data_IF_923406074355
#
_entry.id   IF_923406074355
#
_cell.length_a   1.000
_cell.length_b   1.000
_cell.length_c   1.000
_cell.angle_alpha   90.00
_cell.angle_beta   90.00
_cell.angle_gamma   90.00
#
_symmetry.space_group_name_H-M   'P 1'
#
loop_
_entity.id
_entity.type
_entity.pdbx_description
1 polymer ?
#
# COMPACT_ATOMS: atom_id res chain seq x y z
N UNK A 1 -23.65 -7.06 17.34
CA UNK A 1 -23.78 -6.40 17.86
C UNK A 1 -23.40 -4.92 17.04
N UNK A 2 -24.04 -3.87 17.19
CA UNK A 2 -23.53 -2.97 16.26
C UNK A 2 -23.25 -2.28 17.44
N UNK A 3 -21.85 -1.16 16.45
CA UNK A 3 -21.54 -0.39 17.62
C UNK A 3 -22.23 1.05 17.50
N UNK A 4 -22.86 0.95 18.16
CA UNK A 4 -22.98 2.89 18.82
C UNK A 4 -22.32 3.78 18.74
N UNK A 5 -20.86 3.86 18.66
CA UNK A 5 -19.95 4.40 18.92
C UNK A 5 -19.66 5.56 17.44
N UNK A 6 -20.21 6.65 17.32
CA UNK A 6 -19.71 7.49 15.90
C UNK A 6 -18.27 6.85 15.45
N UNK A 7 -18.17 6.92 14.26
CA UNK A 7 -16.88 7.03 13.52
C UNK A 7 -16.76 8.52 13.39
N UNK A 8 -15.91 9.03 13.47
CA UNK A 8 -15.68 10.99 13.51
C UNK A 8 -14.93 11.25 12.58
N UNK A 9 -15.06 11.51 11.27
CA UNK A 9 -14.41 12.47 10.09
C UNK A 9 -14.57 14.15 10.25
N UNK A 10 -13.54 14.07 10.70
CA UNK A 10 -13.11 15.68 10.97
C UNK A 10 -12.93 16.51 9.75
N UNK A 11 -13.81 17.12 9.16
CA UNK A 11 -13.93 18.12 8.23
C UNK A 11 -13.97 19.78 8.84
N UNK A 12 -12.83 20.63 8.30
CA UNK A 12 -12.80 21.85 8.80
C UNK A 12 -11.94 22.54 7.66
N UNK A 13 -13.12 23.45 7.65
CA UNK A 13 -12.48 25.13 6.02
C UNK A 13 -12.75 24.20 4.67
N UNK A 14 -13.61 23.23 4.56
CA UNK A 14 -13.85 22.87 3.42
C UNK A 14 -13.33 21.55 3.13
N UNK A 15 -12.26 21.36 3.61
CA UNK A 15 -11.32 20.00 4.04
C UNK A 15 -11.40 18.31 4.61
N UNK A 16 -11.66 17.96 4.34
CA UNK A 16 -11.01 16.81 5.91
C UNK A 16 -9.99 16.80 6.29
N UNK A 17 -9.53 16.33 7.61
CA UNK A 17 -8.19 16.58 8.00
C UNK A 17 -7.85 15.02 8.38
N UNK A 18 -6.84 14.72 7.93
CA UNK A 18 -6.03 13.34 8.08
C UNK A 18 -5.71 13.03 9.71
N UNK A 19 -6.24 11.83 9.83
CA UNK A 19 -6.45 11.08 11.31
C UNK A 19 -5.51 10.12 11.44
N UNK A 20 -4.65 9.94 10.56
CA UNK A 20 -3.86 8.57 10.86
C UNK A 20 -2.75 8.79 10.30
N UNK A 21 -1.85 7.24 9.71
CA UNK A 21 -0.29 7.52 8.68
C UNK A 21 -0.55 6.33 8.56
N UNK A 22 -0.37 5.94 7.31
CA UNK A 22 -0.64 4.92 6.64
C UNK A 22 0.79 4.48 5.43
N UNK A 23 0.83 3.45 5.73
CA UNK A 23 1.60 2.88 4.28
C UNK A 23 0.55 1.74 3.49
N UNK A 24 0.32 1.97 2.21
CA UNK A 24 -0.43 0.98 1.69
C UNK A 24 0.28 0.18 -0.04
N UNK A 25 0.03 -0.53 -0.42
CA UNK A 25 0.78 -1.32 -1.52
C UNK A 25 -0.62 -2.01 -2.39
N UNK A 26 -0.54 -1.49 -3.66
CA UNK A 26 -1.54 -1.87 -4.66
C UNK A 26 -0.78 -3.48 -5.70
N UNK A 27 -1.34 -4.15 -5.19
CA UNK A 27 -0.84 -5.78 -5.50
C UNK A 27 -2.15 -5.73 -6.81
N UNK A 28 -1.37 -6.33 -8.08
CA UNK A 28 -2.19 -7.03 -9.59
C UNK A 28 -2.81 -8.27 -8.55
N UNK A 29 -3.63 -8.80 -8.91
CA UNK A 29 -4.08 -10.04 -8.31
C UNK A 29 -3.83 -10.86 -9.08
N UNK A 30 -4.09 -10.75 -10.20
CA UNK A 30 -3.30 -11.63 -11.42
C UNK A 30 -2.51 -12.43 -11.56
N UNK A 31 -1.17 -11.26 -11.05
CA UNK A 31 0.54 -12.40 -11.16
C UNK A 31 1.00 -11.75 -9.78
N UNK A 32 0.61 -11.21 -8.50
CA UNK A 32 0.63 -10.91 -7.31
C UNK A 32 2.42 -10.10 -7.99
N UNK A 33 2.34 -9.22 -8.92
CA UNK A 33 2.81 -7.71 -8.97
C UNK A 33 2.21 -6.46 -8.07
N UNK A 34 3.48 -5.67 -7.80
CA UNK A 34 3.34 -4.53 -7.12
C UNK A 34 3.24 -3.56 -7.74
N UNK A 35 1.91 -3.34 -8.13
CA UNK A 35 1.91 -2.01 -8.96
C UNK A 35 2.17 -0.73 -8.76
N UNK A 36 1.54 -0.07 -6.98
CA UNK A 36 2.33 0.69 -6.78
C UNK A 36 1.99 0.84 -5.22
N UNK A 37 3.46 1.51 -4.34
CA UNK A 37 3.10 1.88 -3.09
C UNK A 37 3.19 3.28 -2.55
N UNK A 38 2.19 3.70 -2.25
CA UNK A 38 2.17 4.62 -1.13
C UNK A 38 1.98 4.72 0.38
N UNK A 39 1.97 6.31 0.27
CA UNK A 39 1.57 6.36 1.78
C UNK A 39 1.07 7.77 2.00
N UNK A 40 -0.30 8.14 2.78
CA UNK A 40 -1.61 8.45 3.19
C UNK A 40 -1.64 9.20 4.70
N UNK A 41 -1.79 10.29 5.12
CA UNK A 41 -2.67 10.42 6.64
C UNK A 41 -4.76 10.76 6.47
N UNK A 42 -4.97 10.21 5.58
CA UNK A 42 -6.39 9.86 5.07
C UNK A 42 -6.79 8.39 5.29
N UNK A 43 -7.49 8.23 5.42
CA UNK A 43 -8.16 6.66 5.63
C UNK A 43 -7.46 6.17 4.05
N UNK A 44 -7.12 4.95 3.90
CA UNK A 44 -7.03 4.10 2.79
C UNK A 44 -7.80 4.22 1.87
N UNK A 45 -9.00 3.98 1.99
CA UNK A 45 -10.02 3.32 1.17
C UNK A 45 -10.51 4.85 0.74
N UNK A 46 -10.39 6.14 1.25
CA UNK A 46 -10.59 7.50 0.42
C UNK A 46 -9.51 7.54 -0.36
N UNK A 47 -7.98 7.21 0.36
CA UNK A 47 -7.17 7.36 -0.83
C UNK A 47 -6.85 6.22 -2.19
N UNK A 48 -7.41 5.29 -2.38
CA UNK A 48 -7.68 4.43 -2.96
C UNK A 48 -8.81 4.87 -3.86
N UNK A 49 -9.96 5.31 -3.14
CA UNK A 49 -11.01 5.70 -4.26
C UNK A 49 -10.47 6.72 -4.98
N UNK A 50 -9.31 8.42 -4.27
CA UNK A 50 -8.88 8.98 -5.26
C UNK A 50 -8.46 8.64 -6.26
N UNK A 51 -7.51 7.26 -5.92
CA UNK A 51 -6.37 7.05 -6.90
C UNK A 51 -6.91 6.64 -8.48
N UNK A 52 -8.33 6.07 -8.44
CA UNK A 52 -8.96 5.96 -9.04
C UNK A 52 -9.62 6.65 -10.26
N UNK A 53 -10.87 7.65 -9.28
CA UNK A 53 -11.17 8.55 -9.56
C UNK A 53 -10.76 10.16 -10.19
N UNK A 54 -10.02 10.64 -9.68
CA UNK A 54 -9.40 12.11 -9.28
C UNK A 54 -8.59 11.97 -11.32
N UNK A 55 -9.31 13.42 -11.60
CA UNK A 55 -8.52 14.06 -12.61
C UNK A 55 -7.16 14.42 -12.41
N UNK A 56 -6.93 14.92 -11.21
CA UNK A 56 -6.25 15.77 -10.48
C UNK A 56 -4.47 14.21 -10.37
N UNK A 57 -3.62 14.30 -10.76
CA UNK A 57 -2.81 13.29 -11.23
C UNK A 57 -1.89 13.35 -10.11
N UNK A 58 -1.65 14.17 -8.76
CA UNK A 58 -1.01 14.11 -7.52
C UNK A 58 -2.35 13.22 -6.97
N UNK A 59 -3.75 13.40 -7.34
CA UNK A 59 -4.71 12.55 -6.05
C UNK A 59 -4.69 10.93 -7.00
N UNK A 60 -5.04 11.30 -8.26
CA UNK A 60 -5.28 10.56 -9.27
C UNK A 60 -3.90 9.73 -9.82
N UNK A 61 -3.10 9.04 -8.53
CA UNK A 61 -1.22 8.49 -9.14
C UNK A 61 -1.58 7.38 -9.47
N UNK A 62 -2.78 6.45 -9.07
CA UNK A 62 -3.06 4.87 -9.98
C UNK A 62 -3.15 5.47 -11.20
N UNK A 63 -4.34 6.20 -11.70
CA UNK A 63 -4.65 6.44 -13.05
C UNK A 63 -3.55 7.36 -13.58
N UNK A 64 -3.01 7.79 -13.34
CA UNK A 64 -2.21 8.43 -13.94
C UNK A 64 -0.75 7.83 -14.59
N UNK A 65 -0.74 6.84 -13.71
CA UNK A 65 1.15 5.81 -13.53
C UNK A 65 0.70 4.62 -14.02
N UNK A 66 0.22 4.17 -13.79
CA UNK A 66 -0.24 2.43 -13.80
C UNK A 66 -0.89 2.45 -15.07
N UNK A 67 -0.35 1.42 -15.94
CA UNK A 67 -0.71 1.27 -17.16
C UNK A 67 -2.09 0.22 -17.15
N UNK A 68 -2.84 0.46 -18.12
CA UNK A 68 -4.01 -0.43 -18.00
C UNK A 68 -4.90 -0.38 -17.10
N UNK A 69 -4.74 0.55 -16.22
CA UNK A 69 -5.50 -0.17 -14.45
C UNK A 69 -6.96 -0.42 -14.52
N UNK A 70 -7.62 0.03 -15.41
CA UNK A 70 -9.18 -0.01 -15.65
C UNK A 70 -9.16 -1.17 -15.90
N UNK A 71 -8.70 -2.16 -16.82
CA UNK A 71 -9.10 -3.64 -16.89
C UNK A 71 -8.11 -4.61 -15.97
N UNK A 72 -7.18 -4.00 -14.86
CA UNK A 72 -6.72 -4.88 -14.04
C UNK A 72 -7.43 -5.24 -12.42
N UNK A 73 -7.53 -6.08 -11.83
CA UNK A 73 -7.90 -6.28 -10.60
C UNK A 73 -6.66 -5.97 -9.73
N UNK A 74 -7.01 -5.08 -8.57
CA UNK A 74 -6.21 -4.82 -7.39
C UNK A 74 -6.52 -4.97 -6.02
N UNK A 75 -5.66 -5.73 -5.44
CA UNK A 75 -6.33 -5.67 -3.66
C UNK A 75 -4.99 -4.58 -3.39
N UNK A 76 -5.64 -3.68 -1.94
CA UNK A 76 -4.42 -2.62 -1.45
C UNK A 76 -4.46 -3.37 -0.08
N UNK A 77 -3.45 -3.74 0.39
CA UNK A 77 -2.75 -3.54 1.98
C UNK A 77 -2.62 -2.56 2.44
N UNK A 78 -3.19 -2.35 3.21
CA UNK A 78 -2.57 -1.17 4.29
C UNK A 78 -2.65 -1.06 5.25
N UNK A 79 -2.00 -0.71 6.15
CA UNK A 79 -0.85 -0.79 7.16
C UNK A 79 -0.54 0.95 8.56
N UNK A 80 -1.31 0.54 9.20
CA UNK A 80 -1.17 1.68 10.30
C UNK A 80 0.05 1.90 10.53
N UNK A 81 0.98 3.13 10.67
CA UNK A 81 1.75 3.71 11.52
C UNK A 81 1.43 4.50 12.90
N UNK A 82 2.42 4.08 13.83
CA UNK A 82 2.45 4.96 15.06
C UNK A 82 3.00 6.33 14.53
N UNK A 83 2.19 7.42 14.92
CA UNK A 83 2.24 8.84 14.96
C UNK A 83 3.43 9.12 15.03
N UNK A 84 4.86 8.78 16.04
CA UNK A 84 5.83 9.22 15.66
C UNK A 84 6.79 8.65 14.49
N UNK A 85 6.11 7.82 13.64
CA UNK A 85 7.05 7.27 12.49
C UNK A 85 7.09 8.21 11.50
N UNK A 86 8.38 8.48 10.58
CA UNK A 86 8.40 9.06 9.60
C UNK A 86 7.35 8.76 8.33
N UNK A 87 6.33 8.95 7.92
CA UNK A 87 5.98 8.48 6.63
C UNK A 87 6.25 8.58 5.72
N UNK A 88 6.98 8.70 5.34
CA UNK A 88 7.94 9.50 3.88
C UNK A 88 9.41 8.66 3.85
N UNK A 89 9.83 8.38 5.30
CA UNK A 89 11.22 7.76 5.37
C UNK A 89 10.57 6.19 5.37
N UNK A 90 9.42 5.72 5.81
CA UNK A 90 9.07 4.47 6.26
C UNK A 90 8.64 4.17 4.81
N UNK A 91 7.72 4.89 3.74
CA UNK A 91 7.79 4.69 2.22
C UNK A 91 9.17 4.33 1.61
N UNK A 92 9.96 4.95 1.61
CA UNK A 92 11.15 4.76 1.05
C UNK A 92 12.05 3.23 1.19
N UNK A 93 11.68 3.51 2.48
CA UNK A 93 12.42 2.27 2.89
C UNK A 93 11.56 0.67 2.65
N UNK A 94 10.17 0.99 2.67
CA UNK A 94 9.46 0.11 1.78
C UNK A 94 10.15 -0.57 0.75
N UNK A 95 10.12 0.81 -0.11
CA UNK A 95 9.90 0.25 -1.87
C UNK A 95 11.45 -0.07 -2.31
N UNK A 96 12.71 0.03 -1.32
CA UNK A 96 13.97 -0.36 -1.23
C UNK A 96 13.96 -1.69 -0.64
N UNK A 97 13.43 -2.25 0.08
CA UNK A 97 12.91 -3.56 0.36
C UNK A 97 11.80 -4.97 -0.34
N UNK A 98 10.94 -4.08 -0.63
CA UNK A 98 9.95 -4.81 -1.70
C UNK A 98 10.75 -4.24 -2.84
N UNK A 99 11.37 -3.86 -3.84
CA UNK A 99 12.50 -4.01 -4.84
C UNK A 99 13.74 -4.76 -5.00
N UNK A 100 14.19 -4.91 -5.76
CA UNK A 100 15.39 -5.42 -6.24
C UNK A 100 16.61 -4.90 -5.76
N UNK A 101 16.48 -3.57 -5.26
CA UNK A 101 17.17 -2.57 -4.48
C UNK A 101 17.82 -2.68 -3.26
N UNK A 102 18.11 -3.62 -2.70
CA UNK A 102 18.57 -4.53 -1.58
C UNK A 102 19.54 -3.43 -0.72
N UNK A 103 20.11 -2.48 -1.23
CA UNK A 103 21.01 -1.30 -0.82
C UNK A 103 20.57 -0.15 -0.34
N UNK A 104 19.74 0.47 0.82
CA UNK A 104 19.71 1.47 1.47
C UNK A 104 20.95 1.07 2.73
N UNK A 105 22.15 1.43 2.58
CA UNK A 105 23.13 1.49 3.82
C UNK A 105 23.12 2.63 4.39
N UNK A 106 22.44 3.22 5.16
CA UNK A 106 22.60 4.18 6.48
C UNK A 106 22.47 3.47 7.26
N UNK A 107 24.05 4.21 8.11
CA UNK A 107 23.89 4.17 9.79
C UNK A 107 23.59 5.31 10.13
N UNK A 108 21.84 5.16 10.91
CA UNK A 108 21.05 5.91 11.43
C UNK A 108 19.93 5.74 12.75
N UNK A 109 20.19 5.76 13.66
CA UNK A 109 20.04 5.40 14.85
C UNK A 109 18.13 5.46 14.67
N UNK A 110 17.64 6.52 13.85
CA UNK A 110 16.04 6.53 13.13
C UNK A 110 15.69 5.52 12.20
N UNK A 111 16.83 5.23 11.75
CA UNK A 111 16.54 4.03 10.58
C UNK A 111 16.17 2.53 10.69
N UNK A 112 16.72 2.03 12.42
CA UNK A 112 16.52 0.89 12.86
C UNK A 112 14.98 0.81 13.74
N UNK A 113 14.90 1.50 14.18
CA UNK A 113 13.70 1.75 14.88
C UNK A 113 12.40 1.85 13.08
N UNK A 114 12.18 2.06 11.77
CA UNK A 114 11.86 3.13 10.88
C UNK A 114 11.94 0.81 10.56
N UNK A 115 12.93 0.46 10.27
CA UNK A 115 13.14 -1.03 9.77
C UNK A 115 12.27 -1.87 10.75
N UNK A 116 12.48 -1.71 11.76
CA UNK A 116 11.08 -2.73 12.82
C UNK A 116 9.63 -2.56 12.50
N UNK A 117 9.66 -1.49 12.26
CA UNK A 117 8.17 -1.22 11.62
C UNK A 117 7.85 -1.62 10.14
N UNK A 118 9.14 -1.77 9.35
CA UNK A 118 8.84 -2.23 7.71
C UNK A 118 9.35 -3.52 7.72
N UNK A 119 9.96 -4.12 8.23
CA UNK A 119 9.99 -6.06 8.15
C UNK A 119 8.79 -6.50 8.23
N UNK A 120 7.86 -6.07 9.59
CA UNK A 120 7.01 -7.10 9.34
C UNK A 120 5.83 -6.30 8.21
N UNK A 121 5.73 -5.51 7.86
CA UNK A 121 4.99 -5.31 6.11
C UNK A 121 5.66 -5.72 5.24
N UNK A 122 6.53 -5.86 5.08
CA UNK A 122 7.42 -6.70 3.42
C UNK A 122 6.86 -8.28 4.38
N UNK A 123 6.75 -8.78 5.57
CA UNK A 123 6.34 -10.43 5.70
C UNK A 123 5.29 -10.37 5.07
N UNK A 124 4.13 -9.84 5.61
CA UNK A 124 2.98 -9.44 5.08
C UNK A 124 2.63 -9.49 3.45
N UNK A 125 3.13 -8.81 3.11
CA UNK A 125 3.17 -8.54 1.67
C UNK A 125 3.70 -9.36 0.67
N UNK A 126 4.95 -9.98 0.73
CA UNK A 126 5.42 -11.08 0.30
C UNK A 126 4.76 -12.50 1.40
N UNK A 127 4.06 -12.54 2.06
CA UNK A 127 3.02 -13.73 2.41
C UNK A 127 2.14 -13.55 1.48
N UNK A 128 1.32 -12.64 1.31
CA UNK A 128 -0.25 -12.63 0.49
C UNK A 128 0.41 -13.05 -0.89
N UNK A 129 1.22 -12.20 -1.49
CA UNK A 129 2.10 -12.44 -2.87
C UNK A 129 2.26 -13.88 -2.76
N UNK A 130 3.05 -14.47 -2.15
CA UNK A 130 2.90 -16.02 -1.82
C UNK A 130 1.50 -16.76 -2.27
N UNK A 131 0.32 -16.31 -1.70
CA UNK A 131 -0.88 -17.11 -1.56
C UNK A 131 -1.53 -16.96 -2.76
N UNK A 132 -1.22 -15.40 -3.43
CA UNK A 132 -2.04 -15.34 -4.47
C UNK A 132 -1.35 -16.24 -5.73
N UNK A 133 -0.07 -16.43 -5.74
CA UNK A 133 0.75 -17.34 -6.44
C UNK A 133 0.19 -18.62 -6.23
N UNK A 134 0.03 -19.56 -5.15
CA UNK A 134 0.00 -20.73 -4.82
C UNK A 134 -1.81 -21.44 -5.30
N UNK A 135 -2.43 -19.98 -5.70
CA UNK A 135 -4.21 -20.33 -5.76
C UNK A 135 -4.50 -20.73 -6.85
N UNK A 136 -2.91 -20.53 -8.02
CA UNK A 136 -3.31 -20.56 -9.45
C UNK A 136 -3.61 -22.02 -9.76
N UNK A 137 -4.16 -22.88 -10.51
CA UNK A 137 -4.12 -24.49 -11.01
C UNK A 137 -2.94 -24.42 -11.99
N UNK A 138 -2.18 -25.61 -11.77
CA UNK A 138 -1.12 -25.96 -12.58
C UNK A 138 -1.87 -25.45 -14.04
N UNK A 139 -1.00 -25.69 -14.88
CA UNK A 139 -1.37 -25.72 -16.67
C UNK A 139 -1.43 -27.12 -16.55
N UNK A 140 -2.83 -27.89 -16.56
CA UNK A 140 -2.92 -28.70 -17.16
C UNK A 140 -2.29 -29.28 -18.38
N UNK A 141 -1.33 -30.54 -17.94
CA UNK A 141 -0.58 -31.04 -19.48
C UNK A 141 -1.35 -31.33 -20.59
N UNK A 142 -1.64 -30.92 -21.53
CA UNK A 142 -1.89 -31.37 -22.66
C UNK A 142 -1.63 -32.51 -23.03
N UNK A 143 -2.85 -33.66 -22.54
CA UNK A 143 -2.24 -35.17 -22.97
C UNK A 143 -2.87 -35.45 -24.40
N UNK A 144 -1.71 -35.95 -24.98
CA UNK A 144 -1.94 -36.51 -26.44
C UNK A 144 -1.65 -35.40 -28.09
#
# INVERSE_FOLDING_TARGET
MMSARPRVISVRHGGIRPAGSWLYVWIDTADGSIAYVGATGFDPELRAYLHLTSQNPDHGRVRATVPDYEKRDFDVLSFELAEDVPRDQAKKLLIARLGEERHIETEDVGIEAVRSVIDPIVDAVEGYIGALRSVRPCPVAGNR
#
